data_IF_308127811550
#
_entry.id   IF_308127811550
#
_cell.length_a   1.000
_cell.length_b   1.000
_cell.length_c   1.000
_cell.angle_alpha   90.00
_cell.angle_beta   90.00
_cell.angle_gamma   90.00
#
_symmetry.space_group_name_H-M   'P 1'
#
loop_
_entity.id
_entity.type
_entity.pdbx_description
1 polymer ?
#
# COMPACT_ATOMS: atom_id res chain seq x y z
N UNK A 1 8.81 -12.27 8.03
CA UNK A 1 7.62 -11.57 8.35
C UNK A 1 6.74 -11.73 7.56
N UNK A 2 5.68 -11.58 7.28
CA UNK A 2 4.33 -11.82 6.49
C UNK A 2 4.58 -10.32 5.28
N UNK A 3 4.83 -9.63 6.21
CA UNK A 3 5.51 -8.33 5.51
C UNK A 3 6.32 -8.39 4.26
N UNK A 4 7.39 -8.86 4.79
CA UNK A 4 8.72 -8.92 3.99
C UNK A 4 8.56 -10.13 2.94
N UNK A 5 7.59 -10.91 3.08
CA UNK A 5 6.72 -11.80 1.69
C UNK A 5 6.01 -10.91 0.59
N UNK A 6 5.42 -9.98 1.24
CA UNK A 6 4.63 -9.37 0.51
C UNK A 6 5.09 -7.87 -0.11
N UNK A 7 6.83 -7.47 0.41
CA UNK A 7 7.51 -6.72 0.06
C UNK A 7 8.37 -7.14 -1.25
N UNK A 8 8.86 -8.47 -1.02
CA UNK A 8 9.50 -9.15 -1.74
C UNK A 8 8.71 -9.62 -3.26
N UNK A 9 7.33 -9.88 -2.74
CA UNK A 9 6.71 -10.14 -4.22
C UNK A 9 6.81 -8.45 -4.81
N UNK A 10 6.42 -7.61 -4.21
CA UNK A 10 6.13 -6.04 -5.03
C UNK A 10 7.34 -5.67 -5.43
N UNK A 11 8.87 -6.44 -5.02
CA UNK A 11 10.16 -5.61 -5.44
C UNK A 11 10.17 -6.51 -6.66
N UNK A 12 10.13 -7.85 -6.45
CA UNK A 12 10.66 -8.92 -7.47
C UNK A 12 9.92 -9.19 -8.32
N UNK A 13 8.43 -9.81 -8.08
CA UNK A 13 7.36 -9.79 -9.40
C UNK A 13 6.46 -8.87 -9.69
N UNK A 14 6.83 -7.62 -9.18
CA UNK A 14 6.01 -6.42 -9.65
C UNK A 14 6.97 -5.12 -10.44
N UNK A 15 8.64 -5.75 -9.55
CA UNK A 15 9.56 -4.60 -10.40
C UNK A 15 9.43 -3.21 -9.15
N UNK A 16 8.55 -3.20 -8.33
CA UNK A 16 8.12 -1.95 -7.54
C UNK A 16 9.35 -1.39 -6.67
N UNK A 17 10.90 -2.31 -6.74
CA UNK A 17 11.64 -1.62 -5.74
C UNK A 17 12.15 -0.29 -5.70
N UNK A 18 11.63 -0.31 -6.47
CA UNK A 18 11.84 1.67 -6.76
C UNK A 18 10.64 2.88 -6.63
N UNK A 19 9.64 1.87 -6.60
CA UNK A 19 8.42 2.57 -6.25
C UNK A 19 8.33 3.14 -4.74
N UNK A 20 7.94 4.76 -4.66
CA UNK A 20 7.94 5.31 -3.30
C UNK A 20 7.00 4.59 -2.10
N UNK A 21 5.95 4.06 -2.73
CA UNK A 21 5.41 3.40 -1.52
C UNK A 21 5.63 2.42 -0.89
N UNK A 22 6.49 1.01 -1.66
CA UNK A 22 7.15 0.21 -1.83
C UNK A 22 8.35 0.34 -0.29
N UNK A 23 8.83 1.82 -0.30
CA UNK A 23 9.92 2.18 0.22
C UNK A 23 9.26 2.48 1.34
N UNK A 24 8.32 3.32 1.32
CA UNK A 24 7.38 3.63 2.36
C UNK A 24 7.58 2.57 3.44
N UNK A 25 6.77 1.58 3.00
CA UNK A 25 6.33 0.35 3.37
C UNK A 25 7.26 -0.45 4.25
N UNK A 26 8.29 -0.67 3.38
CA UNK A 26 9.67 -0.74 4.29
C UNK A 26 10.19 -0.38 5.32
N UNK A 27 10.51 1.12 5.14
CA UNK A 27 10.46 2.03 6.16
C UNK A 27 9.86 1.73 7.59
N UNK A 28 8.33 1.58 6.97
CA UNK A 28 7.73 1.94 8.49
C UNK A 28 7.65 0.01 9.14
N UNK A 29 8.11 -0.93 8.32
CA UNK A 29 8.27 -2.17 8.97
C UNK A 29 9.92 -2.16 9.57
N UNK A 30 10.86 -1.10 9.29
CA UNK A 30 12.11 -1.18 9.92
C UNK A 30 11.75 -0.86 11.16
N UNK A 31 10.70 0.38 11.35
CA UNK A 31 10.62 1.06 12.81
C UNK A 31 9.73 0.17 13.57
N UNK A 32 8.67 -0.49 12.99
CA UNK A 32 7.88 -1.59 13.97
C UNK A 32 8.98 -2.71 14.57
N UNK A 33 9.92 -3.25 13.58
CA UNK A 33 11.15 -4.08 13.81
C UNK A 33 11.93 -3.00 15.11
N UNK A 34 12.06 -2.04 15.14
CA UNK A 34 12.75 -1.53 16.15
C UNK A 34 11.98 -1.50 17.24
N UNK A 35 11.18 -1.32 16.98
CA UNK A 35 10.01 -1.35 18.51
C UNK A 35 9.93 -2.84 19.08
N UNK A 36 10.11 -4.08 18.36
CA UNK A 36 10.18 -5.09 18.99
C UNK A 36 11.22 -5.24 19.43
N UNK A 37 12.36 -4.42 19.21
CA UNK A 37 13.74 -4.92 19.70
C UNK A 37 14.17 -3.72 21.12
N UNK A 38 12.87 -2.98 20.97
CA UNK A 38 12.85 -2.08 22.29
C UNK A 38 12.46 -2.78 23.78
N UNK A 39 11.02 -3.65 23.10
CA UNK A 39 10.09 -4.33 23.76
C UNK A 39 11.01 -5.46 24.14
N UNK A 40 12.00 -6.07 23.48
CA UNK A 40 12.68 -6.91 24.11
C UNK A 40 13.32 -6.64 25.15
N UNK A 41 14.19 -5.88 24.62
CA UNK A 41 15.43 -4.93 25.76
C UNK A 41 14.52 -4.54 26.80
N UNK A 42 13.07 -3.81 26.91
CA UNK A 42 12.59 -3.64 28.28
C UNK A 42 12.62 -5.02 29.36
N UNK A 43 12.08 -5.78 28.33
CA UNK A 43 11.85 -7.45 28.97
C UNK A 43 12.30 -7.88 29.42
N UNK A 44 14.10 -7.84 28.70
CA UNK A 44 15.62 -8.67 29.32
C UNK A 44 16.14 -7.78 30.71
N UNK A 45 15.27 -5.91 30.94
CA UNK A 45 15.86 -5.64 32.12
C UNK A 45 14.54 -5.62 33.20
N UNK A 46 13.46 -6.29 33.00
CA UNK A 46 12.58 -7.01 33.75
C UNK A 46 11.44 -6.14 33.85
N UNK A 47 11.46 -5.47 32.95
CA UNK A 47 10.53 -4.05 32.93
C UNK A 47 9.11 -4.13 31.87
N UNK A 48 8.44 -5.43 32.29
CA UNK A 48 7.44 -6.42 31.94
C UNK A 48 6.37 -5.34 31.31
N UNK A 49 5.65 -4.25 32.72
CA UNK A 49 4.43 -3.18 32.06
C UNK A 49 4.84 -2.45 30.50
N UNK A 50 6.22 -2.52 30.57
CA UNK A 50 6.45 -1.57 29.39
C UNK A 50 6.80 -2.30 28.37
N UNK A 51 7.50 -3.32 28.24
CA UNK A 51 7.54 -4.34 27.64
C UNK A 51 6.52 -4.67 26.32
N UNK A 52 5.02 -4.92 27.24
CA UNK A 52 3.96 -5.30 27.13
C UNK A 52 3.45 -4.30 26.18
N UNK A 53 3.72 -3.28 27.13
CA UNK A 53 2.79 -1.93 26.43
C UNK A 53 3.25 -1.98 25.27
N UNK A 54 4.75 -1.86 24.79
CA UNK A 54 5.24 -1.41 23.44
C UNK A 54 5.12 -3.08 22.73
N UNK A 55 5.35 -4.24 23.16
CA UNK A 55 5.06 -4.68 21.94
C UNK A 55 3.40 -5.28 21.48
N UNK A 56 2.49 -4.32 22.57
CA UNK A 56 1.37 -4.43 21.56
C UNK A 56 0.90 -3.35 20.93
N UNK A 57 2.04 -2.23 21.09
CA UNK A 57 2.24 -1.12 20.33
C UNK A 57 2.55 -1.25 18.86
N UNK A 58 3.61 -2.24 18.79
CA UNK A 58 4.27 -2.83 17.85
C UNK A 58 3.45 -4.35 16.80
N UNK A 59 2.70 -4.64 17.75
CA UNK A 59 1.87 -5.48 16.84
C UNK A 59 0.46 -4.46 16.28
N UNK A 60 0.21 -3.38 16.72
CA UNK A 60 -0.84 -3.34 16.00
C UNK A 60 0.01 -2.10 15.13
N UNK A 61 1.08 -1.26 14.79
CA UNK A 61 1.23 -1.14 14.07
C UNK A 61 1.91 -2.02 12.73
N UNK A 62 2.41 -3.04 13.06
CA UNK A 62 2.76 -4.43 12.32
C UNK A 62 1.78 -4.77 11.51
N UNK A 63 0.57 -4.65 11.88
CA UNK A 63 -0.49 -5.15 11.24
C UNK A 63 -0.99 -4.02 10.26
N UNK A 64 -1.38 -2.56 10.91
CA UNK A 64 -1.51 -1.76 9.79
C UNK A 64 -0.63 -1.69 8.79
N UNK A 65 1.07 -1.89 9.05
CA UNK A 65 1.67 -2.14 7.38
C UNK A 65 1.40 -3.37 7.32
N UNK A 66 0.85 -4.43 7.67
CA UNK A 66 0.97 -5.49 6.52
C UNK A 66 -0.58 -5.49 5.54
N UNK A 67 -1.36 -4.96 6.42
CA UNK A 67 -2.58 -4.55 5.60
C UNK A 67 -2.66 -3.05 4.38
N UNK A 68 -1.54 -2.00 4.44
CA UNK A 68 -0.97 -1.58 3.50
C UNK A 68 -0.72 -1.87 2.57
N UNK A 69 0.81 -3.12 2.94
CA UNK A 69 1.35 -3.76 1.78
C UNK A 69 0.55 -4.72 1.13
N UNK A 70 -1.00 -5.60 1.59
CA UNK A 70 -1.38 -5.80 1.23
C UNK A 70 -2.95 -5.43 0.40
N UNK A 71 -2.59 -4.36 0.25
CA UNK A 71 -3.60 -3.15 -0.56
C UNK A 71 -2.52 -2.74 -1.85
N UNK A 72 -1.34 -2.68 -1.62
CA UNK A 72 -0.66 -2.40 -2.48
C UNK A 72 -0.31 -3.82 -3.45
N UNK A 73 -0.01 -5.06 -2.96
CA UNK A 73 -0.11 -5.68 -3.38
C UNK A 73 -1.39 -6.06 -4.52
N UNK A 74 -2.69 -5.84 -4.15
CA UNK A 74 -3.97 -5.57 -4.41
C UNK A 74 -4.14 -5.19 -5.71
N UNK A 75 -4.00 -3.58 -5.29
CA UNK A 75 -3.74 -2.90 -6.70
C UNK A 75 -2.51 -3.43 -7.59
N UNK A 76 -1.71 -4.01 -7.19
CA UNK A 76 -0.35 -3.90 -8.24
C UNK A 76 -1.38 -5.65 -9.33
N UNK A 77 -1.86 -6.29 -8.24
CA UNK A 77 -2.38 -7.41 -9.52
C UNK A 77 -3.37 -7.31 -9.87
N UNK A 78 -4.10 -6.02 -10.13
CA UNK A 78 -5.56 -5.60 -10.85
C UNK A 78 -4.57 -4.81 -11.82
N UNK A 79 -4.13 -4.35 -12.08
CA UNK A 79 -3.21 -3.84 -13.31
C UNK A 79 -3.07 -5.09 -14.38
N UNK A 80 -3.34 -4.40 -15.40
CA UNK A 80 -3.15 -5.82 -16.43
C UNK A 80 -1.75 -5.88 -17.18
N UNK A 81 -0.82 -6.77 -16.67
CA UNK A 81 0.79 -7.27 -16.80
C UNK A 81 1.35 -6.47 -17.80
N UNK A 82 1.05 -5.82 -18.88
CA UNK A 82 1.41 -4.51 -19.89
C UNK A 82 1.76 -2.83 -19.51
N UNK A 83 1.45 -2.76 -18.25
CA UNK A 83 1.55 -1.42 -17.59
C UNK A 83 2.48 -1.33 -16.87
N UNK A 84 4.00 -0.98 -17.39
CA UNK A 84 5.33 -0.63 -16.71
C UNK A 84 5.21 -0.06 -15.27
N UNK A 85 5.58 -0.37 -14.43
CA UNK A 85 5.37 0.59 -13.31
C UNK A 85 6.67 1.64 -13.60
N UNK A 86 7.11 1.57 -13.89
CA UNK A 86 8.58 2.44 -13.99
C UNK A 86 8.18 4.25 -14.62
N UNK A 87 6.80 3.36 -15.21
CA UNK A 87 6.37 5.07 -16.34
C UNK A 87 4.89 5.62 -15.39
N UNK A 88 5.31 6.61 -14.65
CA UNK A 88 4.56 7.47 -14.22
C UNK A 88 3.47 8.18 -15.27
N UNK A 89 4.11 8.30 -15.94
CA UNK A 89 3.03 8.67 -17.16
C UNK A 89 2.57 8.25 -17.98
N UNK A 90 2.51 6.94 -18.31
CA UNK A 90 1.20 5.43 -18.50
C UNK A 90 0.18 6.45 -17.52
N UNK A 91 0.61 6.06 -16.49
CA UNK A 91 -0.43 6.03 -15.28
C UNK A 91 -1.01 7.14 -15.17
N UNK A 92 -0.76 8.76 -15.55
CA UNK A 92 -1.16 9.71 -15.83
C UNK A 92 -2.08 10.00 -17.15
N UNK A 93 -2.01 9.46 -17.79
CA UNK A 93 -2.80 9.37 -18.98
C UNK A 93 -3.82 8.11 -19.08
N UNK A 94 -3.54 6.83 -18.60
CA UNK A 94 -4.63 6.20 -18.55
C UNK A 94 -5.59 7.31 -17.03
N UNK A 95 -4.96 7.58 -16.23
CA UNK A 95 -6.08 8.38 -15.10
C UNK A 95 -7.21 8.99 -15.79
N UNK A 96 -6.53 10.03 -16.69
CA UNK A 96 -6.61 11.28 -17.70
C UNK A 96 -7.54 9.94 -18.70
N UNK A 97 -7.43 9.11 -19.44
CA UNK A 97 -8.16 8.83 -20.25
C UNK A 97 -9.71 8.19 -19.25
N UNK A 98 -9.40 7.55 -17.98
CA UNK A 98 -10.29 7.59 -17.45
C UNK A 98 -11.64 8.49 -17.06
N UNK A 99 -10.98 9.08 -16.76
CA UNK A 99 -12.00 10.46 -16.52
C UNK A 99 -12.88 11.11 -18.07
N UNK A 100 -12.04 10.82 -19.11
CA UNK A 100 -12.62 11.47 -20.19
C UNK A 100 -13.69 10.44 -20.23
N UNK A 101 -13.41 9.26 -20.11
CA UNK A 101 -14.75 8.54 -20.17
C UNK A 101 -15.58 9.04 -19.47
N UNK A 102 -15.56 8.70 -18.14
CA UNK A 102 -16.95 9.22 -16.95
C UNK A 102 -17.58 10.48 -17.22
N UNK A 103 -16.49 11.18 -18.19
CA UNK A 103 -16.98 12.57 -18.29
C UNK A 103 -17.76 12.34 -19.24
N UNK A 104 -17.73 10.96 -20.27
CA UNK A 104 -18.09 11.30 -21.81
C UNK A 104 -19.98 10.56 -21.37
N UNK A 105 -19.45 9.50 -20.68
CA UNK A 105 -20.54 8.52 -20.18
C UNK A 105 -21.46 9.37 -19.03
N UNK A 106 -21.68 10.54 -18.46
CA UNK A 106 -22.11 11.36 -17.43
C UNK A 106 -22.49 12.52 -18.64
N UNK A 107 -22.09 12.83 -19.82
CA UNK A 107 -22.76 13.89 -20.40
C UNK A 107 -24.17 13.21 -21.30
N UNK A 108 -23.47 12.13 -21.99
CA UNK A 108 -24.24 11.37 -22.46
C UNK A 108 -25.65 11.32 -22.12
N UNK A 109 -25.26 10.70 -20.79
CA UNK A 109 -26.23 10.47 -19.52
C UNK A 109 -27.64 11.14 -19.35
N UNK A 110 -26.74 12.29 -19.31
CA UNK A 110 -27.66 13.51 -18.98
C UNK A 110 -28.67 14.09 -20.13
N UNK A 111 -28.20 14.07 -21.76
CA UNK A 111 -29.18 14.79 -22.33
C UNK A 111 -29.64 13.42 -22.69
N UNK A 112 -29.82 12.17 -22.70
CA UNK A 112 -30.60 11.49 -22.55
C UNK A 112 -31.66 11.89 -21.82
N UNK A 113 -31.63 12.39 -20.87
CA UNK A 113 -33.19 12.50 -19.75
C UNK A 113 -33.31 14.07 -19.95
N UNK A 114 -32.71 14.70 -20.51
CA UNK A 114 -33.24 16.14 -21.49
C UNK A 114 -34.19 16.11 -22.40
N UNK A 115 -34.15 14.78 -23.12
CA UNK A 115 -35.33 14.42 -24.25
C UNK A 115 -36.52 13.97 -24.05
N UNK A 116 -36.28 13.18 -22.58
CA UNK A 116 -38.08 12.80 -22.21
C UNK A 116 -39.19 14.05 -21.22
N UNK A 117 -38.14 15.18 -21.42
CA UNK A 117 -39.17 16.63 -20.66
C UNK A 117 -39.94 17.18 -21.67
#
# INVERSE_FOLDING_TARGET
SEIDTVLNYLKTEKRMGSDSRVILIESKRESVKTQVDTAKSNFEADRFRLAETQANEALKRGGDVLAEAKILQEESDSLPAFIDPEKPFIYIVLGAAAILVIGFVVIKKRRTWDELG
#
